data_IF_847806275514
#
_entry.id   IF_847806275514
#
_cell.length_a   1.000
_cell.length_b   1.000
_cell.length_c   1.000
_cell.angle_alpha   90.00
_cell.angle_beta   90.00
_cell.angle_gamma   90.00
#
_symmetry.space_group_name_H-M   'P 1'
#
loop_
_entity.id
_entity.type
_entity.pdbx_description
1 polymer ?
#
# COMPACT_ATOMS: atom_id res chain seq x y z
N UNK A 1 -25.01 9.45 -18.95
CA UNK A 1 -25.41 10.12 -17.61
C UNK A 1 -26.18 10.89 -17.56
N UNK A 2 -27.57 11.29 -16.93
CA UNK A 2 -27.98 12.42 -17.03
C UNK A 2 -27.58 13.90 -16.86
N UNK A 3 -28.32 15.12 -17.37
CA UNK A 3 -27.71 16.26 -17.65
C UNK A 3 -27.35 16.95 -16.31
N UNK A 4 -27.80 16.31 -15.37
CA UNK A 4 -27.33 16.98 -13.70
C UNK A 4 -26.23 16.16 -13.30
N UNK A 5 -25.62 15.11 -13.42
CA UNK A 5 -24.64 14.45 -13.62
C UNK A 5 -23.38 14.85 -14.47
N UNK A 6 -23.50 15.58 -15.71
CA UNK A 6 -22.45 16.26 -16.94
C UNK A 6 -22.07 17.55 -15.90
N UNK A 7 -23.65 18.35 -15.56
CA UNK A 7 -23.31 20.09 -15.00
C UNK A 7 -22.49 19.52 -13.75
N UNK A 8 -23.17 18.83 -12.93
CA UNK A 8 -21.90 18.54 -11.83
C UNK A 8 -20.18 18.14 -11.49
N UNK A 9 -20.13 17.00 -12.95
CA UNK A 9 -18.85 17.03 -12.99
C UNK A 9 -17.84 18.02 -13.66
N UNK A 10 -18.85 18.74 -14.48
CA UNK A 10 -17.92 20.15 -14.99
C UNK A 10 -17.75 21.04 -13.84
N UNK A 11 -18.53 21.14 -12.92
CA UNK A 11 -18.33 22.40 -11.71
C UNK A 11 -17.30 21.50 -10.68
N UNK A 12 -17.56 20.53 -10.17
CA UNK A 12 -16.33 19.76 -9.68
C UNK A 12 -14.46 19.89 -10.35
N UNK A 13 -14.66 19.75 -11.33
CA UNK A 13 -13.14 19.73 -11.80
C UNK A 13 -12.94 21.03 -12.21
N UNK A 14 -13.23 22.11 -11.71
CA UNK A 14 -12.96 23.24 -11.86
C UNK A 14 -12.34 23.78 -9.91
N UNK A 15 -12.56 23.08 -9.47
CA UNK A 15 -12.47 23.31 -7.91
C UNK A 15 -11.39 22.79 -7.25
N UNK A 16 -10.48 22.82 -6.17
CA UNK A 16 -9.68 22.87 -5.71
C UNK A 16 -10.28 21.37 -4.73
N UNK A 17 -9.40 20.12 -4.40
CA UNK A 17 -10.21 19.23 -3.95
C UNK A 17 -8.74 19.46 -2.21
N UNK A 18 -9.71 19.54 -1.27
CA UNK A 18 -8.58 19.87 -0.09
C UNK A 18 -9.20 18.54 0.95
N UNK A 19 -8.28 17.52 1.16
CA UNK A 19 -8.53 16.15 2.05
C UNK A 19 -7.72 16.79 3.47
N UNK A 20 -8.81 16.70 4.33
CA UNK A 20 -8.22 16.96 5.69
C UNK A 20 -8.29 16.01 6.35
N UNK A 21 -7.99 15.15 7.39
CA UNK A 21 -8.45 14.72 8.49
C UNK A 21 -7.99 15.03 10.03
N UNK A 22 -9.36 15.45 10.10
CA UNK A 22 -9.77 16.62 11.41
C UNK A 22 -9.49 15.49 12.96
N UNK A 23 -9.94 13.80 12.23
CA UNK A 23 -9.55 13.48 13.71
C UNK A 23 -8.05 12.30 13.81
N UNK A 24 -7.02 12.75 13.00
CA UNK A 24 -6.17 12.46 13.06
C UNK A 24 -5.25 12.79 14.02
N UNK A 25 -4.75 11.96 14.94
CA UNK A 25 -3.76 12.71 15.99
C UNK A 25 -2.63 12.29 16.20
N UNK A 26 -2.09 11.43 15.28
CA UNK A 26 -0.72 10.51 15.14
C UNK A 26 0.19 11.59 14.36
N UNK A 27 1.05 11.95 14.84
CA UNK A 27 2.16 12.34 13.73
C UNK A 27 2.48 11.96 12.55
N UNK A 28 2.54 12.22 11.73
CA UNK A 28 3.16 11.41 10.39
C UNK A 28 4.36 10.64 10.28
N UNK A 29 4.87 11.24 11.12
CA UNK A 29 5.99 10.44 11.13
C UNK A 29 5.75 9.24 12.53
N UNK A 30 5.37 9.60 13.59
CA UNK A 30 5.17 8.20 14.43
C UNK A 30 3.95 7.22 13.68
N UNK A 31 3.52 7.42 12.66
CA UNK A 31 2.46 6.51 11.63
C UNK A 31 3.47 5.76 10.74
N UNK A 32 4.67 6.45 9.97
CA UNK A 32 5.29 6.35 8.86
C UNK A 32 6.23 4.86 9.98
N UNK A 33 7.16 5.31 11.36
CA UNK A 33 7.74 4.50 12.08
C UNK A 33 6.92 3.06 12.51
N UNK A 34 5.44 2.97 12.89
CA UNK A 34 4.86 2.02 13.10
C UNK A 34 4.72 1.54 11.88
N UNK A 35 3.88 1.14 10.77
CA UNK A 35 3.74 0.96 9.66
C UNK A 35 5.12 0.34 9.13
N UNK A 36 6.42 0.78 9.08
CA UNK A 36 7.40 0.43 8.25
C UNK A 36 7.91 -0.36 9.36
N UNK A 37 7.78 -0.27 10.99
CA UNK A 37 8.02 -1.28 11.51
C UNK A 37 7.37 -3.32 11.75
N UNK A 38 6.56 -2.54 11.17
CA UNK A 38 5.52 -3.66 11.26
C UNK A 38 5.49 -4.08 9.84
N UNK A 39 5.91 -3.85 8.37
CA UNK A 39 6.58 -4.26 7.35
C UNK A 39 7.30 -4.95 7.72
N UNK A 40 8.69 -4.64 8.30
CA UNK A 40 10.00 -5.49 9.04
C UNK A 40 9.69 -6.36 9.17
N UNK A 41 8.95 -6.80 10.26
CA UNK A 41 8.12 -7.77 11.32
C UNK A 41 8.11 -8.88 10.26
N UNK A 42 6.65 -8.33 9.42
CA UNK A 42 6.43 -9.56 8.63
C UNK A 42 7.03 -9.58 7.44
N UNK A 43 8.14 -9.20 6.56
CA UNK A 43 8.75 -9.53 6.22
C UNK A 43 10.37 -10.68 6.87
N UNK A 44 10.13 -9.99 8.00
CA UNK A 44 11.52 -11.45 9.01
C UNK A 44 10.43 -12.16 8.99
N UNK A 45 9.45 -12.08 9.34
CA UNK A 45 8.21 -13.80 9.73
C UNK A 45 8.51 -14.75 8.09
N UNK A 46 8.36 -14.25 7.25
CA UNK A 46 8.73 -14.80 5.69
C UNK A 46 9.63 -15.33 5.73
N UNK A 47 10.94 -14.37 5.76
CA UNK A 47 12.31 -15.06 5.75
C UNK A 47 12.33 -16.13 6.71
N UNK A 48 12.23 -15.97 7.94
CA UNK A 48 12.04 -17.44 8.90
C UNK A 48 11.17 -18.42 9.00
N UNK A 49 10.57 -18.43 7.92
CA UNK A 49 9.64 -19.48 7.75
C UNK A 49 10.48 -20.64 6.93
N UNK A 50 11.09 -21.84 7.09
CA UNK A 50 12.06 -22.72 7.02
C UNK A 50 10.54 -23.86 6.20
N UNK A 51 9.70 -23.67 6.68
CA UNK A 51 8.31 -24.34 5.96
C UNK A 51 8.43 -25.01 4.12
N UNK A 52 9.43 -23.69 3.65
CA UNK A 52 8.90 -23.74 2.11
C UNK A 52 10.54 -24.57 1.57
N UNK A 53 10.12 -25.26 0.98
CA UNK A 53 11.36 -25.55 0.40
C UNK A 53 12.23 -24.19 -0.92
N UNK A 54 14.14 -24.33 -1.12
CA UNK A 54 14.37 -23.62 -2.46
C UNK A 54 13.65 -23.44 -3.66
N UNK A 55 12.76 -24.33 -4.06
CA UNK A 55 12.16 -24.21 -5.00
C UNK A 55 10.99 -23.16 -5.25
N UNK A 56 10.52 -22.97 -3.86
CA UNK A 56 9.41 -21.83 -3.61
C UNK A 56 10.01 -20.75 -2.80
N UNK A 57 10.81 -20.37 -2.93
CA UNK A 57 12.23 -19.08 -3.29
C UNK A 57 11.11 -17.58 -3.58
N UNK A 58 10.03 -18.23 -4.78
CA UNK A 58 9.42 -17.28 -5.50
C UNK A 58 8.16 -17.15 -4.41
N UNK A 59 7.56 -17.55 -4.05
CA UNK A 59 6.18 -17.43 -3.24
C UNK A 59 7.08 -16.71 -1.99
N UNK A 60 8.07 -16.20 -1.16
CA UNK A 60 8.50 -15.68 -0.13
C UNK A 60 8.99 -14.37 -0.86
N UNK A 61 9.60 -14.03 -2.15
CA UNK A 61 9.76 -12.89 -2.52
C UNK A 61 8.43 -12.25 -2.90
N UNK A 62 7.34 -13.25 -3.20
CA UNK A 62 5.82 -12.77 -3.02
C UNK A 62 5.23 -11.78 -2.32
N UNK A 63 5.66 -12.79 -1.64
CA UNK A 63 4.96 -12.28 0.16
C UNK A 63 5.34 -11.10 0.49
N UNK A 64 7.32 -11.22 0.22
CA UNK A 64 7.36 -9.32 0.63
C UNK A 64 6.92 -8.63 -0.29
N UNK A 65 6.85 -8.60 -1.39
CA UNK A 65 6.34 -7.13 -2.41
C UNK A 65 5.11 -7.24 -1.66
N UNK A 66 3.91 -7.92 -1.35
CA UNK A 66 2.91 -7.63 -1.13
C UNK A 66 2.74 -7.18 0.57
N UNK A 67 3.78 -7.42 1.25
CA UNK A 67 3.56 -6.76 2.57
C UNK A 67 4.32 -5.45 2.56
N UNK A 68 4.93 -4.88 1.49
CA UNK A 68 5.29 -3.77 0.98
C UNK A 68 4.39 -2.95 0.60
N UNK A 69 3.39 -3.17 -0.58
CA UNK A 69 1.96 -2.66 -1.36
C UNK A 69 1.18 -2.54 -0.23
N UNK A 70 0.81 -3.65 0.74
CA UNK A 70 0.15 -3.17 1.95
C UNK A 70 0.05 -2.13 2.58
N UNK A 71 1.37 -1.50 2.96
CA UNK A 71 1.82 0.03 3.54
C UNK A 71 1.66 1.14 2.55
N UNK A 72 1.21 0.61 1.30
CA UNK A 72 1.92 2.00 -0.02
C UNK A 72 2.73 2.45 -0.40
N UNK A 73 3.77 1.18 -0.46
CA UNK A 73 5.27 1.17 -1.15
C UNK A 73 4.97 0.29 -2.36
N UNK A 74 5.04 1.14 -3.34
CA UNK A 74 5.02 0.11 -4.89
C UNK A 74 6.68 0.12 -4.81
N UNK A 75 6.91 -1.28 -5.10
CA UNK A 75 8.23 -2.08 -4.91
C UNK A 75 8.24 -2.38 -6.36
N UNK A 76 7.78 -1.46 -7.48
CA UNK A 76 7.95 -1.12 -8.94
C UNK A 76 7.67 -2.04 -9.74
N UNK A 77 8.09 -2.42 -10.77
CA UNK A 77 7.86 -2.90 -11.90
C UNK A 77 8.04 -4.65 -12.18
N UNK A 78 8.53 -5.31 -10.90
CA UNK A 78 8.61 -6.62 -10.76
C UNK A 78 7.84 -7.50 -10.19
N UNK A 79 6.66 -7.41 -11.02
CA UNK A 79 5.29 -8.57 -10.73
C UNK A 79 5.25 -9.53 -11.60
N UNK A 80 6.36 -9.69 -12.86
CA UNK A 80 5.98 -11.34 -13.45
C UNK A 80 7.13 -12.44 -12.58
N UNK A 81 6.20 -12.92 -11.54
CA UNK A 81 6.18 -14.03 -10.78
C UNK A 81 5.18 -15.05 -11.89
N UNK A 82 5.24 -15.71 -12.83
CA UNK A 82 4.68 -16.63 -13.35
C UNK A 82 4.22 -17.79 -12.56
#
# INVERSE_FOLDING_TARGET
MELYQEILLKVLERETVQVTFPGLRLNADEIIRQESYRALCNIKSILEDDSLEDPECFIKIEEIVRTLEEVGSNAGNRHDFG
#
